data_IF_066378409981
#
_entry.id   IF_066378409981
#
_cell.length_a   1.000
_cell.length_b   1.000
_cell.length_c   1.000
_cell.angle_alpha   90.00
_cell.angle_beta   90.00
_cell.angle_gamma   90.00
#
_symmetry.space_group_name_H-M   'P 1'
#
loop_
_entity.id
_entity.type
_entity.pdbx_description
1 polymer ?
#
# COMPACT_ATOMS: atom_id res chain seq x y z
N UNK A 1 39.18 -26.22 8.45
CA UNK A 1 38.12 -26.57 8.74
C UNK A 1 37.18 -26.39 8.02
N UNK A 2 36.19 -27.17 7.19
CA UNK A 2 35.21 -26.87 6.19
C UNK A 2 33.43 -26.87 7.48
N UNK A 3 32.45 -25.90 7.19
CA UNK A 3 31.46 -25.84 7.78
C UNK A 3 30.15 -26.92 7.31
N UNK A 4 29.98 -27.80 7.43
CA UNK A 4 28.47 -28.42 7.26
C UNK A 4 27.50 -27.75 7.15
N UNK A 5 26.65 -27.43 6.79
CA UNK A 5 25.15 -26.65 6.54
C UNK A 5 24.16 -28.39 6.88
N UNK A 6 23.40 -27.30 8.17
CA UNK A 6 22.40 -28.74 8.05
C UNK A 6 21.62 -28.92 7.17
N UNK A 7 20.91 -30.15 6.36
CA UNK A 7 19.80 -29.74 5.43
C UNK A 7 18.59 -29.67 6.70
N UNK A 8 17.71 -29.50 5.76
CA UNK A 8 16.09 -28.72 6.33
C UNK A 8 15.36 -30.23 6.47
N UNK A 9 14.20 -30.48 7.28
CA UNK A 9 13.81 -31.56 7.26
C UNK A 9 13.30 -31.87 6.19
N UNK A 10 13.43 -33.33 6.06
CA UNK A 10 12.77 -33.94 4.58
C UNK A 10 11.39 -34.74 4.48
N UNK A 11 10.66 -33.90 4.11
CA UNK A 11 9.06 -34.30 3.86
C UNK A 11 8.67 -35.61 3.60
N UNK A 12 8.47 -36.49 4.35
CA UNK A 12 8.48 -37.77 3.86
C UNK A 12 7.26 -37.97 3.51
N UNK A 13 7.32 -39.49 2.95
CA UNK A 13 5.97 -39.81 2.35
C UNK A 13 4.97 -40.11 3.22
N UNK A 14 5.23 -40.54 4.66
CA UNK A 14 4.95 -40.93 5.78
C UNK A 14 4.26 -39.26 6.48
N UNK A 15 5.02 -38.27 6.46
CA UNK A 15 4.97 -36.76 7.03
C UNK A 15 3.61 -36.32 6.21
N UNK A 16 3.41 -36.90 4.24
CA UNK A 16 2.22 -36.22 3.88
C UNK A 16 1.10 -37.15 4.44
N UNK A 17 1.42 -38.88 4.30
CA UNK A 17 0.06 -39.09 5.12
C UNK A 17 -0.37 -38.72 6.35
N UNK A 18 0.31 -38.68 7.11
CA UNK A 18 -0.22 -37.97 8.48
C UNK A 18 -0.59 -36.84 8.79
N UNK A 19 -0.39 -35.90 7.77
CA UNK A 19 -0.94 -34.74 7.24
C UNK A 19 -2.40 -34.83 6.69
N UNK A 20 -2.71 -36.16 5.98
CA UNK A 20 -3.80 -36.63 5.22
C UNK A 20 -5.21 -36.93 6.11
N UNK A 21 -4.58 -37.64 6.81
CA UNK A 21 -5.32 -38.31 8.07
C UNK A 21 -5.66 -37.32 9.24
N UNK A 22 -5.10 -36.15 9.00
CA UNK A 22 -5.43 -35.19 10.30
C UNK A 22 -6.21 -34.11 10.09
N UNK A 23 -6.51 -33.76 8.37
CA UNK A 23 -7.30 -32.79 7.34
C UNK A 23 -9.08 -33.38 8.11
N UNK A 24 -9.66 -32.17 8.70
CA UNK A 24 -10.79 -32.25 8.64
C UNK A 24 -11.57 -32.77 7.03
N UNK A 25 -12.46 -33.53 6.53
CA UNK A 25 -13.30 -33.36 5.32
C UNK A 25 -14.33 -32.31 5.35
N UNK A 26 -13.81 -31.34 5.25
CA UNK A 26 -15.83 -30.39 5.18
C UNK A 26 -16.65 -30.92 4.25
N UNK A 27 -17.67 -31.41 4.60
CA UNK A 27 -18.49 -31.82 4.04
C UNK A 27 -20.07 -31.06 3.45
N UNK A 28 -20.76 -31.10 2.19
CA UNK A 28 -21.47 -29.96 1.69
C UNK A 28 -22.03 -29.31 2.84
N UNK A 29 -23.00 -30.84 3.29
CA UNK A 29 -24.12 -30.36 4.96
C UNK A 29 -23.26 -29.24 5.62
N UNK A 30 -22.25 -29.16 5.81
CA UNK A 30 -21.01 -28.26 6.45
C UNK A 30 -20.94 -26.39 6.18
N UNK A 31 -20.94 -26.95 4.69
CA UNK A 31 -21.15 -26.02 4.19
C UNK A 31 -22.12 -24.90 4.10
N UNK A 32 -23.31 -26.09 3.71
CA UNK A 32 -24.89 -25.35 4.30
C UNK A 32 -25.05 -24.79 5.32
N UNK A 33 -25.01 -25.73 6.25
CA UNK A 33 -25.40 -25.04 7.46
C UNK A 33 -24.46 -23.78 8.06
N UNK A 34 -23.27 -23.62 7.38
CA UNK A 34 -22.18 -22.15 7.45
C UNK A 34 -23.09 -20.91 7.21
N UNK A 35 -23.85 -21.17 5.84
CA UNK A 35 -24.33 -20.68 4.77
C UNK A 35 -25.45 -20.14 5.46
N UNK A 36 -26.45 -20.73 5.90
CA UNK A 36 -27.54 -20.33 6.77
C UNK A 36 -27.52 -19.50 8.20
N UNK A 37 -26.57 -20.03 8.70
CA UNK A 37 -25.97 -19.38 10.30
C UNK A 37 -24.92 -17.94 9.75
N UNK A 38 -24.59 -17.80 8.63
CA UNK A 38 -24.06 -16.34 8.69
C UNK A 38 -24.66 -15.53 7.32
N UNK A 39 -25.90 -15.89 6.62
CA UNK A 39 -26.49 -14.68 6.17
C UNK A 39 -26.85 -13.52 6.20
N UNK A 40 -26.56 -12.60 5.72
CA UNK A 40 -26.62 -11.15 5.62
C UNK A 40 -27.70 -10.81 5.68
N UNK A 41 -28.06 -9.60 6.81
CA UNK A 41 -29.45 -9.78 6.10
C UNK A 41 -29.80 -8.87 5.25
N UNK A 42 -31.22 -9.61 4.76
CA UNK A 42 -31.95 -8.99 3.34
C UNK A 42 -31.59 -7.13 3.21
N UNK A 43 -31.50 -6.98 1.75
CA UNK A 43 -31.68 -5.17 1.67
C UNK A 43 -32.94 -4.82 1.68
N UNK A 44 -34.03 -5.61 2.04
CA UNK A 44 -35.07 -5.33 1.50
C UNK A 44 -35.76 -4.57 2.91
N UNK A 45 -35.38 -2.98 3.61
CA UNK A 45 -35.56 -2.88 4.73
C UNK A 45 -36.97 -2.12 4.11
N UNK A 46 -38.37 -2.23 4.85
CA UNK A 46 -39.79 -1.88 4.78
C UNK A 46 -39.61 0.00 4.83
N UNK A 47 -40.34 0.71 3.91
CA UNK A 47 -40.00 1.93 3.92
C UNK A 47 -41.02 3.17 5.00
N UNK A 48 -41.19 2.36 6.08
CA UNK A 48 -41.60 3.13 7.27
C UNK A 48 -40.94 3.22 8.48
N UNK A 49 -39.29 3.59 8.66
CA UNK A 49 -39.24 4.28 9.76
C UNK A 49 -39.23 6.08 9.72
N UNK A 50 -39.74 6.13 11.01
CA UNK A 50 -40.13 7.96 11.10
C UNK A 50 -39.29 8.64 10.67
N UNK A 51 -38.75 9.48 9.86
CA UNK A 51 -37.81 10.54 10.22
C UNK A 51 -37.80 11.24 10.92
N UNK A 52 -36.53 11.30 11.98
CA UNK A 52 -36.58 11.91 13.10
C UNK A 52 -35.58 13.47 11.80
N UNK A 53 -36.50 14.54 12.23
CA UNK A 53 -36.09 15.60 11.59
C UNK A 53 -34.56 15.95 12.05
N UNK A 54 -33.65 16.09 10.76
CA UNK A 54 -32.22 16.60 10.98
C UNK A 54 -32.08 17.89 11.49
N UNK A 55 -30.88 18.16 11.40
CA UNK A 55 -30.61 19.73 12.00
C UNK A 55 -31.12 20.10 10.63
N UNK A 56 -31.92 21.67 10.79
CA UNK A 56 -31.99 22.42 9.73
C UNK A 56 -30.56 22.82 8.74
N UNK A 57 -30.79 22.56 7.45
CA UNK A 57 -29.79 22.98 6.97
C UNK A 57 -29.86 24.64 6.82
N UNK A 58 -30.94 25.01 6.49
CA UNK A 58 -30.56 26.49 6.17
C UNK A 58 -30.64 26.97 7.06
N UNK A 59 -30.64 26.85 8.08
CA UNK A 59 -29.97 27.88 9.63
C UNK A 59 -28.59 27.97 9.08
N UNK A 60 -27.57 27.89 8.63
CA UNK A 60 -25.91 27.88 8.37
C UNK A 60 -26.08 29.16 8.28
N UNK A 61 -24.60 29.86 8.67
CA UNK A 61 -24.18 31.28 8.52
C UNK A 61 -23.63 30.78 7.17
N UNK A 62 -24.22 31.54 6.20
CA UNK A 62 -23.59 31.63 4.11
C UNK A 62 -22.42 32.24 5.04
N UNK A 63 -21.25 31.95 3.96
CA UNK A 63 -19.97 32.33 4.18
C UNK A 63 -19.70 33.65 3.46
N UNK A 64 -19.30 35.04 4.17
CA UNK A 64 -19.48 36.48 3.45
C UNK A 64 -18.36 36.53 2.50
N UNK A 65 -18.13 35.32 2.17
CA UNK A 65 -16.76 35.88 0.58
C UNK A 65 -17.86 34.99 -0.59
N UNK A 66 -18.28 35.62 -1.06
CA UNK A 66 -19.17 35.08 -2.37
C UNK A 66 -18.73 35.58 -3.67
N UNK A 67 -17.50 35.98 -3.32
CA UNK A 67 -16.93 36.56 -4.37
C UNK A 67 -16.31 35.10 -5.68
N UNK A 68 -17.21 34.94 -6.96
CA UNK A 68 -16.61 34.10 -7.66
C UNK A 68 -15.15 33.97 -7.86
N UNK A 69 -14.62 32.68 -6.79
CA UNK A 69 -13.25 32.41 -7.20
C UNK A 69 -12.39 32.29 -8.86
N UNK A 70 -11.92 32.97 -9.58
CA UNK A 70 -11.15 32.82 -10.87
C UNK A 70 -10.73 31.56 -10.92
N UNK A 71 -10.63 30.27 -10.96
CA UNK A 71 -10.03 29.26 -11.01
C UNK A 71 -9.16 28.98 -11.84
N UNK A 72 -8.83 30.03 -13.26
CA UNK A 72 -7.78 30.22 -14.19
C UNK A 72 -6.94 31.00 -13.76
N UNK A 73 -7.34 32.16 -13.17
CA UNK A 73 -6.22 32.92 -12.28
C UNK A 73 -5.51 32.13 -11.27
N UNK A 74 -6.51 31.21 -10.54
CA UNK A 74 -5.31 30.57 -9.36
C UNK A 74 -4.69 29.40 -9.77
N UNK A 75 -5.28 28.45 -11.52
CA UNK A 75 -4.42 27.15 -11.66
C UNK A 75 -3.01 28.54 -12.49
N UNK A 76 -3.24 29.53 -13.02
CA UNK A 76 -2.30 30.27 -13.48
C UNK A 76 -1.14 30.69 -12.77
N UNK A 77 -1.48 30.84 -11.34
CA UNK A 77 -0.70 31.22 -10.31
C UNK A 77 -0.01 30.24 -9.77
N UNK A 78 -0.76 29.38 -9.66
CA UNK A 78 0.08 27.97 -9.05
C UNK A 78 1.12 27.20 -10.36
N UNK A 79 0.66 27.37 -10.87
CA UNK A 79 1.24 27.26 -11.91
C UNK A 79 2.79 27.86 -12.51
N UNK A 80 2.51 29.18 -12.19
CA UNK A 80 3.88 30.16 -12.14
C UNK A 80 4.60 30.02 -10.80
N UNK A 81 4.40 29.40 -10.03
CA UNK A 81 4.62 29.75 -8.44
C UNK A 81 5.42 27.39 -8.82
N UNK A 82 4.90 27.14 -9.48
CA UNK A 82 5.73 25.73 -9.88
C UNK A 82 6.64 25.60 -10.40
N UNK A 83 6.63 26.53 -11.45
CA UNK A 83 7.42 26.93 -11.85
C UNK A 83 8.98 27.80 -11.59
N UNK A 84 8.88 28.90 -10.91
CA UNK A 84 9.73 29.45 -10.03
C UNK A 84 10.45 28.72 -9.15
N UNK A 85 9.52 27.62 -8.05
CA UNK A 85 9.92 26.62 -7.39
C UNK A 85 10.77 25.45 -7.93
N UNK A 86 10.51 24.99 -9.43
CA UNK A 86 11.30 24.38 -10.59
C UNK A 86 12.62 24.95 -10.70
N UNK A 87 12.50 26.00 -10.94
CA UNK A 87 13.54 26.79 -11.59
C UNK A 87 14.38 27.21 -10.17
N UNK A 88 14.21 27.47 -9.32
CA UNK A 88 14.76 27.64 -7.75
C UNK A 88 15.32 26.20 -7.30
N UNK A 89 14.83 24.69 -7.58
CA UNK A 89 15.29 23.73 -7.14
C UNK A 89 15.75 22.82 -8.03
N UNK A 90 16.58 23.21 -9.37
CA UNK A 90 17.23 22.80 -10.21
C UNK A 90 18.51 22.74 -9.50
N UNK A 91 18.76 23.46 -8.32
CA UNK A 91 20.08 23.42 -7.64
C UNK A 91 20.30 22.62 -6.68
N UNK A 92 19.19 22.25 -6.18
CA UNK A 92 18.80 21.06 -4.64
C UNK A 92 18.15 20.29 -4.42
N UNK A 93 18.59 18.52 -4.61
CA UNK A 93 17.99 17.36 -4.03
C UNK A 93 16.25 17.53 -4.77
N UNK A 94 16.45 16.37 -5.44
CA UNK A 94 15.20 16.18 -6.03
C UNK A 94 14.04 15.65 -5.43
N UNK A 95 12.97 16.44 -5.52
CA UNK A 95 11.38 15.37 -5.96
C UNK A 95 11.09 14.79 -4.22
N UNK A 96 10.42 15.86 -4.08
CA UNK A 96 8.34 15.06 -4.27
C UNK A 96 7.82 16.32 -3.13
N UNK A 97 7.37 17.03 -3.99
CA UNK A 97 6.02 17.67 -3.40
C UNK A 97 4.68 17.41 -4.17
N UNK A 98 4.09 17.12 -3.33
CA UNK A 98 2.49 16.88 -3.10
C UNK A 98 2.48 15.69 -1.79
N UNK A 99 0.90 15.81 -1.52
CA UNK A 99 0.95 14.57 -0.77
C UNK A 99 1.11 13.27 -1.38
N UNK A 100 2.42 12.60 -0.46
CA UNK A 100 2.98 11.48 -1.28
C UNK A 100 2.99 10.41 -0.62
N UNK A 101 2.51 9.70 -1.14
CA UNK A 101 2.79 8.00 -0.23
C UNK A 101 4.08 7.67 -0.33
N UNK A 102 4.54 7.38 0.94
CA UNK A 102 5.68 6.16 0.63
C UNK A 102 5.65 4.89 1.41
N UNK A 103 5.92 4.20 0.79
CA UNK A 103 6.29 2.93 1.01
C UNK A 103 7.52 2.19 1.73
N UNK A 104 7.36 2.11 2.90
CA UNK A 104 8.41 1.91 3.63
C UNK A 104 9.13 0.16 3.36
N UNK A 105 10.14 -0.08 2.69
CA UNK A 105 10.49 -1.74 2.23
C UNK A 105 12.24 -1.74 3.42
N UNK A 106 12.04 -3.41 3.67
CA UNK A 106 13.53 -3.82 3.61
C UNK A 106 13.90 -5.10 3.14
N UNK A 107 15.33 -4.68 2.24
CA UNK A 107 15.28 -6.42 1.64
C UNK A 107 15.55 -7.56 2.19
N UNK A 108 15.67 -7.10 3.86
CA UNK A 108 15.14 -8.63 4.91
C UNK A 108 13.89 -9.80 4.70
N UNK A 109 12.88 -8.50 4.02
CA UNK A 109 11.84 -9.12 4.07
C UNK A 109 11.39 -10.67 2.76
N UNK A 110 11.05 -11.10 2.86
CA UNK A 110 10.37 -12.11 1.81
C UNK A 110 10.17 -11.51 0.29
N UNK A 111 10.80 -12.00 -1.04
CA UNK A 111 11.19 -12.00 -2.10
C UNK A 111 9.41 -11.44 -2.51
N UNK A 112 8.45 -12.47 -2.13
CA UNK A 112 6.69 -12.13 -2.58
C UNK A 112 6.65 -11.04 -2.15
N UNK A 113 6.37 -10.72 -0.62
CA UNK A 113 6.23 -9.67 -0.36
C UNK A 113 6.78 -8.14 -0.75
N UNK A 114 7.62 -8.45 -0.98
CA UNK A 114 9.03 -6.85 -1.39
C UNK A 114 7.75 -6.57 -3.27
N UNK A 115 7.55 -7.75 -4.40
CA UNK A 115 7.52 -7.27 -5.07
C UNK A 115 5.55 -6.58 -4.80
N UNK A 116 5.03 -7.42 -4.17
CA UNK A 116 3.30 -7.01 -3.85
C UNK A 116 3.59 -5.17 -3.17
N UNK A 117 4.23 -5.39 -2.66
CA UNK A 117 4.83 -3.59 -2.26
C UNK A 117 5.19 -2.35 -3.49
N UNK A 118 6.27 -2.99 -3.99
CA UNK A 118 6.57 -2.79 -5.12
C UNK A 118 5.38 -2.16 -6.26
N UNK A 119 4.39 -3.53 -6.33
CA UNK A 119 3.48 -2.92 -7.32
C UNK A 119 2.74 -2.42 -7.16
N UNK A 120 2.46 -2.34 -5.69
CA UNK A 120 0.96 -1.43 -4.79
C UNK A 120 1.77 -0.32 -5.25
N UNK A 121 2.75 0.57 -4.44
CA UNK A 121 3.67 1.47 -4.69
C UNK A 121 3.80 2.27 -6.41
N UNK A 122 4.00 1.10 -7.59
CA UNK A 122 3.74 1.58 -8.88
C UNK A 122 2.13 2.23 -9.21
N UNK A 123 1.51 1.40 -8.37
CA UNK A 123 -0.34 1.55 -8.98
C UNK A 123 -0.47 2.92 -7.82
N UNK A 124 -0.21 3.21 -7.14
CA UNK A 124 -0.26 4.37 -5.89
C UNK A 124 0.42 5.30 -6.34
N UNK A 125 1.64 5.17 -7.07
CA UNK A 125 2.53 6.42 -7.68
C UNK A 125 3.01 6.61 -6.32
N UNK A 126 3.73 5.89 -5.94
CA UNK A 126 4.40 5.99 -4.03
C UNK A 126 5.85 5.82 -4.41
N UNK A 127 6.34 6.84 -3.53
CA UNK A 127 8.20 6.58 -3.29
C UNK A 127 8.09 5.36 -2.29
N UNK A 128 9.35 4.21 -3.37
CA UNK A 128 9.75 3.25 -2.52
C UNK A 128 11.22 4.01 -1.34
N UNK A 129 10.70 3.61 0.12
CA UNK A 129 12.09 3.79 1.18
C UNK A 129 12.61 2.98 1.70
N UNK A 130 13.80 2.50 1.07
CA UNK A 130 14.68 1.60 1.58
C UNK A 130 15.65 1.30 2.62
N UNK A 131 15.37 0.51 3.74
CA UNK A 131 16.09 0.61 5.00
C UNK A 131 16.96 0.63 5.21
N UNK A 132 17.82 0.49 4.06
CA UNK A 132 19.64 -0.05 3.78
C UNK A 132 19.89 -0.90 2.71
N UNK A 133 21.20 -0.71 2.95
CA UNK A 133 21.98 -1.33 1.38
C UNK A 133 21.58 -3.12 1.81
N UNK A 134 22.05 -3.72 0.92
CA UNK A 134 21.55 -5.44 1.11
C UNK A 134 22.85 -5.78 1.34
N UNK A 135 23.65 -6.07 2.77
CA UNK A 135 24.94 -6.74 3.42
C UNK A 135 25.44 -5.46 3.04
N UNK A 136 25.18 -4.13 3.05
CA UNK A 136 26.46 -3.07 3.14
C UNK A 136 26.97 -3.20 1.80
N UNK A 137 25.95 -3.43 0.50
CA UNK A 137 26.18 -3.14 -0.92
C UNK A 137 25.39 -2.79 -1.65
N UNK A 138 25.87 -1.65 -2.08
CA UNK A 138 24.98 -1.15 -2.98
C UNK A 138 24.71 -1.75 -4.58
N UNK A 139 25.72 -2.51 -5.09
CA UNK A 139 26.00 -3.28 -6.12
C UNK A 139 25.32 -4.79 -5.84
N UNK A 140 24.91 -5.09 -4.61
CA UNK A 140 23.84 -6.19 -4.31
C UNK A 140 22.92 -5.40 -4.04
N UNK A 141 22.42 -4.79 -3.50
CA UNK A 141 21.30 -3.38 -3.55
C UNK A 141 20.52 -4.07 -4.54
N UNK A 142 21.15 -3.55 -5.79
CA UNK A 142 20.44 -2.75 -7.01
C UNK A 142 20.42 -4.24 -7.80
N UNK A 143 21.60 -5.61 -7.53
CA UNK A 143 21.04 -6.81 -7.83
C UNK A 143 19.98 -7.37 -7.80
N UNK A 144 19.24 -7.02 -5.93
CA UNK A 144 18.14 -7.91 -6.01
C UNK A 144 16.43 -6.76 -6.05
N UNK A 145 17.13 -5.63 -6.68
CA UNK A 145 16.09 -4.31 -6.68
C UNK A 145 15.85 -4.32 -8.35
N UNK A 146 16.72 -4.77 -8.77
CA UNK A 146 16.35 -4.88 -10.09
C UNK A 146 15.21 -5.77 -11.07
N UNK A 147 15.50 -7.02 -10.74
CA UNK A 147 13.90 -7.80 -10.58
C UNK A 147 12.67 -7.67 -10.25
N UNK A 148 13.08 -6.80 -9.21
CA UNK A 148 11.68 -6.51 -8.33
C UNK A 148 11.06 -5.64 -8.94
N UNK A 149 11.56 -4.51 -9.64
CA UNK A 149 11.46 -2.91 -10.54
C UNK A 149 10.78 -3.68 -12.18
N UNK A 150 12.24 -4.22 -12.32
CA UNK A 150 11.83 -4.87 -14.07
C UNK A 150 11.65 -3.14 -14.85
N UNK A 151 10.26 -3.35 -15.35
CA UNK A 151 9.83 -1.65 -16.01
C UNK A 151 9.30 -0.96 -15.10
N UNK A 152 9.03 -1.19 -13.77
CA UNK A 152 7.84 -0.48 -13.42
C UNK A 152 8.47 1.11 -12.87
N UNK A 153 8.18 2.06 -13.01
CA UNK A 153 8.54 3.20 -12.97
C UNK A 153 7.83 3.44 -11.68
N UNK A 154 8.91 3.47 -10.51
CA UNK A 154 8.70 3.68 -9.23
C UNK A 154 10.31 4.73 -8.46
N UNK A 155 10.01 5.58 -7.89
CA UNK A 155 10.89 6.18 -7.48
C UNK A 155 11.37 5.46 -5.93
N UNK A 156 12.80 4.85 -5.81
CA UNK A 156 13.52 4.30 -4.65
C UNK A 156 14.14 5.42 -4.03
N UNK A 157 14.55 5.27 -3.05
CA UNK A 157 15.19 6.14 -1.85
C UNK A 157 15.81 5.11 -1.09
N UNK A 158 17.01 5.36 -0.75
CA UNK A 158 17.91 4.86 0.61
C UNK A 158 17.59 5.79 2.04
N UNK A 159 16.78 5.55 2.85
CA UNK A 159 17.11 6.72 3.84
C UNK A 159 16.45 5.12 5.19
N UNK A 160 17.79 4.76 6.09
CA UNK A 160 17.87 3.90 6.81
C UNK A 160 17.08 5.23 7.87
N UNK A 161 17.38 6.43 8.58
CA UNK A 161 16.74 7.32 9.21
C UNK A 161 15.13 7.34 9.54
N UNK A 162 14.48 7.37 8.32
CA UNK A 162 13.12 7.52 8.11
C UNK A 162 12.35 6.37 8.63
N UNK A 163 13.04 5.12 9.09
CA UNK A 163 12.87 3.99 9.72
C UNK A 163 12.31 4.25 11.19
N UNK A 164 13.31 5.07 11.58
CA UNK A 164 13.60 5.58 13.11
C UNK A 164 12.32 6.33 13.57
N UNK A 165 11.34 6.76 12.84
CA UNK A 165 10.57 8.07 13.44
C UNK A 165 9.17 7.67 13.44
#
# INVERSE_FOLDING_TARGET
>A
MPTTWAAGPTITEADIERARRAQPTVTEQDVEQARRKHSLPSTDLPASAPATAGPSVDALPQPVTRTPIDLEALARGYASQADAMESAQGLAQGQIKGPGLFVFVSLAMPQPTLQRLIDQAARARASVILRGLANGSLRQTVAQMHPLIGQRQVAVQIDPQAFDR
#
